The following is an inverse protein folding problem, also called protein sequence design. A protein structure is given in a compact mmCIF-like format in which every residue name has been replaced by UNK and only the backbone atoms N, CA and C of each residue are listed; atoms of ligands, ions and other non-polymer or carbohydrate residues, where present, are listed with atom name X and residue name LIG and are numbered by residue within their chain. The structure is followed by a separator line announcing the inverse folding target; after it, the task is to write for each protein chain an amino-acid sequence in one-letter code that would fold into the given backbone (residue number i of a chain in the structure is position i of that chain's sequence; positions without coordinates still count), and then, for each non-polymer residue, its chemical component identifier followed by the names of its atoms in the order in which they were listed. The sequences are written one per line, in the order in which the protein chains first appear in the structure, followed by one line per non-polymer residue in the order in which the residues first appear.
data_IF_588751686633
#
_entry.id   IF_588751686633
#
_cell.length_a   1.000
_cell.length_b   1.000
_cell.length_c   1.000
_cell.angle_alpha   90.00
_cell.angle_beta   90.00
_cell.angle_gamma   90.00
#
_symmetry.space_group_name_H-M   'P 1'
#
loop_
_entity.id
_entity.type
_entity.pdbx_description
1 polymer ?
#
# COMPACT_ATOMS: atom_id res chain seq x y z
N UNK A 1 4.10 -3.94 -22.13
CA UNK A 1 3.16 -3.84 -22.82
C UNK A 1 2.55 -2.58 -22.84
N UNK A 2 2.33 -2.13 -23.95
CA UNK A 2 1.37 -0.77 -24.17
C UNK A 2 0.40 -1.77 -24.59
N UNK A 3 -0.76 -1.12 -23.82
CA UNK A 3 -2.11 -1.51 -23.44
C UNK A 3 -2.45 -0.61 -24.84
N UNK A 4 -3.33 -0.84 -26.04
CA UNK A 4 -3.81 -0.13 -27.04
C UNK A 4 -5.20 0.28 -25.92
N UNK A 5 -5.22 1.13 -25.92
CA UNK A 5 -6.27 2.23 -25.82
C UNK A 5 -7.39 1.51 -26.18
N UNK A 6 -8.23 1.42 -25.23
CA UNK A 6 -9.51 0.56 -25.66
C UNK A 6 -10.42 1.76 -26.29
N UNK A 7 -11.15 1.69 -27.41
CA UNK A 7 -11.86 2.95 -27.35
C UNK A 7 -13.36 2.85 -26.88
N UNK A 8 -13.28 4.42 -26.35
CA UNK A 8 -14.60 4.39 -25.01
C UNK A 8 -15.70 4.75 -26.04
N UNK A 9 -15.95 4.96 -27.37
CA UNK A 9 -17.29 5.35 -27.75
C UNK A 9 -16.80 4.41 -29.41
N UNK A 10 -17.99 3.98 -29.55
CA UNK A 10 -18.77 3.27 -30.67
C UNK A 10 -19.67 3.90 -31.49
N UNK A 11 -19.76 3.77 -32.60
CA UNK A 11 -20.63 4.39 -33.89
C UNK A 11 -21.97 3.65 -33.77
N UNK A 12 -22.92 4.18 -33.41
CA UNK A 12 -24.21 4.05 -33.27
C UNK A 12 -24.72 3.58 -35.12
N UNK A 13 -26.04 3.08 -35.06
CA UNK A 13 -26.41 2.34 -36.43
C UNK A 13 -26.96 3.33 -37.55
N UNK A 14 -26.83 5.09 -36.94
CA UNK A 14 -27.16 5.98 -36.92
C UNK A 14 -25.97 6.61 -37.52
N UNK A 15 -24.68 6.30 -37.41
CA UNK A 15 -23.57 7.18 -37.39
C UNK A 15 -23.02 8.03 -36.60
N UNK A 16 -23.57 7.93 -34.86
CA UNK A 16 -23.84 8.63 -34.18
C UNK A 16 -22.46 8.31 -33.44
N UNK A 17 -21.41 9.34 -32.49
CA UNK A 17 -20.61 8.39 -31.12
C UNK A 17 -21.72 8.40 -30.05
N UNK A 18 -21.15 7.08 -29.44
CA UNK A 18 -22.10 6.60 -28.17
C UNK A 18 -21.22 6.09 -27.41
N UNK A 19 -20.94 6.30 -26.03
CA UNK A 19 -20.42 5.83 -25.13
C UNK A 19 -20.36 4.52 -24.95
N UNK A 20 -19.32 3.47 -25.25
CA UNK A 20 -19.50 2.22 -25.08
C UNK A 20 -19.56 1.57 -24.17
N UNK A 21 -20.89 1.49 -22.89
CA UNK A 21 -21.21 1.06 -22.01
C UNK A 21 -20.89 -0.47 -21.99
N UNK A 22 -21.12 -1.45 -22.86
CA UNK A 22 -20.81 -3.07 -22.99
C UNK A 22 -18.89 -3.60 -22.28
N UNK A 23 -17.98 -2.40 -23.03
CA UNK A 23 -16.60 -2.96 -22.64
C UNK A 23 -16.28 -3.26 -21.00
N UNK A 24 -16.62 -2.00 -20.20
CA UNK A 24 -16.59 -2.39 -18.71
C UNK A 24 -17.31 -2.69 -18.34
N UNK A 25 -18.81 -3.21 -18.84
CA UNK A 25 -19.60 -4.06 -18.04
C UNK A 25 -19.08 -5.34 -18.14
N UNK A 26 -18.39 -5.64 -19.08
CA UNK A 26 -17.88 -7.07 -19.47
C UNK A 26 -16.88 -7.12 -19.59
N UNK A 27 -15.59 -6.13 -19.64
CA UNK A 27 -14.01 -6.77 -19.03
C UNK A 27 -13.30 -6.40 -17.75
N UNK A 28 -14.25 -5.53 -17.12
CA UNK A 28 -13.96 -4.98 -15.61
C UNK A 28 -14.09 -5.98 -14.76
N UNK A 29 -15.24 -7.03 -14.98
CA UNK A 29 -15.66 -8.37 -13.87
C UNK A 29 -14.29 -9.67 -13.98
N UNK A 30 -13.82 -9.72 -15.61
CA UNK A 30 -13.01 -10.34 -15.91
C UNK A 30 -11.70 -9.86 -15.13
N UNK A 31 -11.28 -8.55 -15.04
CA UNK A 31 -10.07 -7.94 -14.93
C UNK A 31 -9.69 -8.24 -13.44
N UNK A 32 -11.10 -7.93 -12.73
CA UNK A 32 -10.73 -8.21 -11.07
C UNK A 32 -10.75 -9.63 -10.68
N UNK A 33 -11.49 -10.60 -11.69
CA UNK A 33 -11.59 -12.22 -11.46
C UNK A 33 -9.97 -12.56 -12.10
N UNK A 34 -9.17 -11.68 -12.80
CA UNK A 34 -7.68 -12.41 -13.00
C UNK A 34 -7.20 -12.01 -11.89
N UNK A 35 -7.45 -10.35 -11.40
CA UNK A 35 -6.68 -10.52 -10.31
C UNK A 35 -6.70 -10.87 -8.97
N UNK A 36 -7.63 -11.53 -9.06
CA UNK A 36 -7.85 -12.30 -7.32
C UNK A 36 -7.40 -13.53 -7.53
N UNK A 37 -6.84 -13.64 -8.49
CA UNK A 37 -5.85 -15.31 -8.80
C UNK A 37 -4.90 -15.35 -8.44
N UNK A 38 -4.35 -13.47 -8.10
CA UNK A 38 -3.02 -12.97 -7.26
C UNK A 38 -1.97 -13.07 -8.07
N UNK A 39 -2.13 -12.81 -9.65
CA UNK A 39 -0.59 -13.13 -10.38
C UNK A 39 0.72 -11.95 -10.03
N UNK A 40 -0.20 -11.13 -9.72
CA UNK A 40 1.22 -9.49 -9.14
C UNK A 40 1.83 -9.95 -8.09
N UNK A 41 0.90 -10.87 -7.24
CA UNK A 41 1.01 -11.37 -5.79
C UNK A 41 2.60 -12.37 -5.77
N UNK A 42 2.63 -13.24 -6.56
CA UNK A 42 3.14 -14.40 -7.01
C UNK A 42 4.51 -14.28 -7.63
N UNK A 43 4.26 -13.20 -8.10
CA UNK A 43 5.12 -12.21 -8.95
C UNK A 43 6.05 -11.88 -8.33
N UNK A 44 5.94 -11.01 -7.11
CA UNK A 44 6.26 -10.30 -6.40
C UNK A 44 7.15 -11.18 -5.58
N UNK A 45 6.85 -12.11 -5.08
CA UNK A 45 6.84 -12.99 -4.24
C UNK A 45 8.12 -13.60 -5.12
N UNK A 46 8.17 -14.34 -6.05
CA UNK A 46 9.37 -14.80 -6.83
C UNK A 46 10.59 -13.63 -7.06
N UNK A 47 10.13 -12.37 -6.86
CA UNK A 47 10.91 -11.10 -7.02
C UNK A 47 11.73 -11.67 -6.20
N UNK A 48 11.31 -11.80 -5.47
CA UNK A 48 12.45 -11.29 -3.72
C UNK A 48 12.79 -12.65 -3.34
N UNK A 49 12.17 -13.92 -3.54
CA UNK A 49 12.77 -15.11 -3.27
C UNK A 49 14.64 -15.13 -4.19
N UNK A 50 14.66 -14.14 -5.62
CA UNK A 50 15.57 -13.92 -6.42
C UNK A 50 16.31 -12.91 -5.99
N UNK A 51 16.42 -12.54 -4.55
CA UNK A 51 16.79 -11.47 -3.99
C UNK A 51 16.62 -10.12 -5.04
N UNK A 52 14.87 -9.72 -5.55
CA UNK A 52 15.18 -8.40 -5.92
C UNK A 52 13.85 -7.82 -5.42
N UNK A 53 14.10 -7.53 -4.42
CA UNK A 53 13.06 -6.58 -3.27
C UNK A 53 12.23 -5.12 -3.87
N UNK A 54 13.50 -4.32 -5.33
CA UNK A 54 12.67 -3.56 -5.76
C UNK A 54 11.78 -3.88 -6.84
N UNK A 55 11.46 -4.94 -7.49
CA UNK A 55 10.25 -5.63 -8.47
C UNK A 55 9.74 -6.45 -7.52
N UNK A 56 9.84 -6.09 -6.55
CA UNK A 56 8.78 -7.47 -5.82
C UNK A 56 8.28 -6.31 -4.90
N UNK A 57 8.13 -5.10 -4.73
CA UNK A 57 7.89 -3.95 -4.46
C UNK A 57 6.84 -3.12 -5.35
N UNK A 58 7.31 -3.39 -6.35
CA UNK A 58 6.36 -2.89 -8.05
C UNK A 58 5.54 -3.64 -8.08
N UNK A 59 5.58 -4.98 -8.03
CA UNK A 59 4.60 -5.84 -8.31
C UNK A 59 3.45 -5.84 -7.32
N UNK A 60 3.33 -5.88 -5.86
CA UNK A 60 2.90 -5.26 -5.18
C UNK A 60 1.85 -4.27 -5.13
N UNK A 61 3.03 -3.28 -5.34
CA UNK A 61 2.06 -1.61 -5.43
C UNK A 61 1.08 -1.84 -6.71
N UNK A 62 1.75 -2.27 -7.81
CA UNK A 62 1.07 -2.66 -8.84
C UNK A 62 -0.44 -3.70 -8.71
N UNK A 63 -0.80 -4.09 -7.68
CA UNK A 63 -1.90 -5.06 -7.34
C UNK A 63 -2.55 -4.11 -6.48
N UNK A 64 -1.49 -3.13 -5.63
CA UNK A 64 -2.41 -2.43 -4.62
C UNK A 64 -3.23 -1.18 -5.66
N UNK A 65 -2.58 -1.07 -6.55
CA UNK A 65 -3.17 -0.01 -7.46
C UNK A 65 -4.41 -0.16 -8.62
N UNK A 66 -4.90 -1.34 -8.48
CA UNK A 66 -5.69 -1.77 -9.47
C UNK A 66 -7.17 -0.90 -9.38
N UNK A 67 -6.95 -1.11 -8.20
CA UNK A 67 -8.65 0.10 -7.86
C UNK A 67 -8.47 1.71 -8.49
N UNK A 68 -7.20 2.35 -7.98
CA UNK A 68 -7.27 2.95 -8.76
C UNK A 68 -7.00 3.30 -10.36
N UNK A 69 -7.22 2.54 -11.32
CA UNK A 69 -6.42 2.02 -12.42
C UNK A 69 -8.43 3.32 -13.44
N UNK A 70 -7.96 3.72 -14.51
CA UNK A 70 -8.83 4.69 -15.20
C UNK A 70 -10.19 3.41 -15.39
N UNK A 71 -10.15 2.14 -15.70
CA UNK A 71 -11.36 1.57 -15.39
C UNK A 71 -12.53 1.07 -14.88
N UNK A 72 -11.72 1.18 -13.51
CA UNK A 72 -12.28 0.93 -11.83
C UNK A 72 -12.89 1.88 -11.74
N UNK A 73 -12.94 3.27 -12.27
CA UNK A 73 -13.53 4.31 -11.47
C UNK A 73 -14.98 4.88 -12.15
N UNK A 74 -14.81 3.78 -13.77
CA UNK A 74 -16.60 3.74 -13.19
C UNK A 74 -17.60 3.11 -13.17
N UNK A 75 -16.71 1.83 -12.13
CA UNK A 75 -17.24 0.83 -11.50
C UNK A 75 -16.53 0.65 -9.54
N UNK A 76 -17.17 1.40 -9.32
CA UNK A 76 -16.80 1.52 -7.82
C UNK A 76 -17.09 1.05 -7.15
N UNK A 77 -17.89 -0.04 -7.24
CA UNK A 77 -18.55 -1.37 -6.24
C UNK A 77 -17.75 -2.44 -5.91
N UNK A 78 -17.00 -2.69 -7.24
CA UNK A 78 -15.96 -3.82 -7.62
C UNK A 78 -14.48 -2.90 -7.36
N UNK A 79 -14.33 -1.86 -7.32
CA UNK A 79 -12.96 -1.52 -6.52
C UNK A 79 -13.07 -0.90 -5.32
N UNK A 80 -14.05 -0.72 -4.76
CA UNK A 80 -14.29 -1.13 -3.20
C UNK A 80 -14.40 -2.31 -2.27
N UNK A 81 -14.91 -3.36 -3.54
CA UNK A 81 -14.59 -4.98 -2.98
C UNK A 81 -13.19 -5.68 -2.97
N UNK A 82 -12.48 -4.71 -3.59
CA UNK A 82 -10.87 -4.68 -3.80
C UNK A 82 -9.89 -3.93 -2.31
N UNK A 83 -10.49 -3.23 -2.08
CA UNK A 83 -10.63 -2.03 -0.78
C UNK A 83 -10.64 -2.41 0.26
N UNK A 84 -12.10 -3.47 0.38
CA UNK A 84 -12.44 -4.15 1.42
C UNK A 84 -11.55 -5.70 1.96
N UNK A 85 -10.94 -6.14 1.03
CA UNK A 85 -10.07 -7.40 0.93
C UNK A 85 -9.06 -7.31 2.06
N UNK A 86 -8.75 -8.57 3.10
CA UNK A 86 -7.45 -8.37 4.10
C UNK A 86 -6.42 -8.43 3.42
N UNK A 87 -6.13 -8.53 2.01
CA UNK A 87 -5.23 -9.27 1.20
C UNK A 87 -4.50 -7.86 0.16
N UNK A 88 -5.63 -6.77 0.28
CA UNK A 88 -5.09 -5.72 -0.20
C UNK A 88 -3.96 -4.95 0.82
N UNK A 89 -4.32 -4.89 2.06
CA UNK A 89 -3.67 -4.05 3.27
C UNK A 89 -2.47 -4.82 3.39
N UNK A 90 -2.44 -6.34 3.45
CA UNK A 90 -1.48 -7.58 3.10
C UNK A 90 -0.57 -7.09 2.66
N UNK A 91 -0.58 -6.58 1.36
CA UNK A 91 0.07 -6.73 -0.30
C UNK A 91 0.80 -5.43 0.37
N UNK A 92 0.20 -4.27 0.88
CA UNK A 92 0.30 -2.81 1.41
C UNK A 92 1.87 -2.77 1.84
N UNK A 93 1.39 -3.93 3.00
CA UNK A 93 2.84 -4.45 4.27
C UNK A 93 4.26 -5.00 3.41
N UNK A 94 3.84 -5.90 2.42
CA UNK A 94 4.55 -6.40 1.67
C UNK A 94 5.30 -5.29 0.62
N UNK A 95 4.72 -4.36 0.51
CA UNK A 95 5.40 -3.22 -0.58
C UNK A 95 5.98 -2.60 0.60
N UNK A 96 5.82 -2.21 1.68
CA UNK A 96 5.95 -0.86 1.66
C UNK A 96 7.62 -1.86 2.70
N UNK A 97 7.73 -3.02 3.16
CA UNK A 97 8.80 -3.94 3.80
C UNK A 97 9.75 -4.33 2.64
N UNK A 98 9.48 -4.48 1.31
CA UNK A 98 9.86 -5.05 0.02
C UNK A 98 10.92 -3.15 -0.45
N UNK A 99 10.25 -2.49 -0.26
CA UNK A 99 10.77 -1.10 -0.46
C UNK A 99 11.86 -0.46 0.26
N UNK A 100 12.00 -0.99 1.81
CA UNK A 100 12.81 -0.68 2.65
C UNK A 100 13.63 -1.17 2.82
N UNK A 101 13.39 -2.79 2.16
CA UNK A 101 14.80 -3.31 1.83
C UNK A 101 15.62 -3.09 0.66
N UNK A 102 14.89 -2.85 -0.09
CA UNK A 102 15.28 -2.16 -1.66
C UNK A 102 16.32 -0.67 -1.11
N UNK A 103 15.85 0.31 0.04
CA UNK A 103 15.92 1.69 0.06
C UNK A 103 15.69 2.46 -0.33
N UNK A 104 14.30 2.31 -0.94
CA UNK A 104 13.39 2.71 -1.59
C UNK A 104 12.40 3.87 -0.57
N UNK A 105 13.08 4.47 0.66
CA UNK A 105 12.54 4.57 1.66
C UNK A 105 11.31 5.68 1.98
N UNK A 106 11.17 6.69 0.34
CA UNK A 106 10.03 7.43 -0.13
C UNK A 106 8.69 6.12 -0.15
N UNK A 107 9.03 5.43 -1.01
CA UNK A 107 7.76 4.11 -1.50
C UNK A 107 7.22 3.62 -0.56
N UNK A 108 8.58 3.26 0.65
CA UNK A 108 8.36 2.12 1.82
C UNK A 108 7.05 2.99 2.83
N UNK A 109 7.41 4.10 3.17
CA UNK A 109 6.63 5.20 3.79
C UNK A 109 5.06 5.15 3.35
N UNK A 110 4.97 5.88 1.85
CA UNK A 110 3.61 5.99 1.05
C UNK A 110 3.01 4.55 0.80
N UNK A 111 3.64 3.57 1.15
CA UNK A 111 2.79 1.87 1.16
C UNK A 111 2.61 1.96 2.71
N UNK A 112 3.44 2.30 3.50
CA UNK A 112 3.02 1.69 4.69
C UNK A 112 2.15 2.67 5.85
N UNK A 113 2.28 4.09 5.24
CA UNK A 113 1.38 4.82 5.98
C UNK A 113 -0.16 4.49 5.37
N UNK A 114 -0.76 3.60 3.98
CA UNK A 114 -1.65 3.37 3.73
C UNK A 114 -2.45 2.20 5.16
N UNK A 115 -1.66 1.56 5.37
CA UNK A 115 -2.04 0.89 6.97
C UNK A 115 -2.76 1.54 7.62
N UNK A 116 -2.27 2.71 8.33
CA UNK A 116 -3.24 3.25 9.42
C UNK A 116 -4.37 3.90 8.87
N UNK A 117 -5.58 3.43 9.04
CA UNK A 117 -6.91 3.31 8.32
C UNK A 117 -7.99 2.74 9.20
N UNK A 118 -8.78 3.29 9.59
CA UNK A 118 -9.86 2.78 9.75
C UNK A 118 -10.52 1.19 9.40
N UNK A 119 -10.15 1.01 8.08
CA UNK A 119 -10.24 -0.31 7.24
C UNK A 119 -9.31 -1.43 7.43
N UNK A 120 -7.94 -1.07 7.51
CA UNK A 120 -6.79 -1.97 8.11
C UNK A 120 -7.19 -2.50 9.20
N UNK A 121 -7.47 -1.43 10.46
CA UNK A 121 -7.72 -2.17 11.91
C UNK A 121 -8.85 -2.98 11.94
N UNK A 122 -10.20 -2.56 11.09
CA UNK A 122 -11.53 -3.49 10.24
C UNK A 122 -11.01 -4.80 10.12
N UNK A 123 -9.76 -5.12 9.56
CA UNK A 123 -10.05 -6.12 8.73
C UNK A 123 -8.70 -7.49 9.80
N UNK A 124 -8.46 -7.02 10.85
CA UNK A 124 -7.13 -8.01 11.86
C UNK A 124 -6.04 -7.54 11.72
N UNK A 125 -5.65 -7.07 11.10
CA UNK A 125 -4.03 -6.97 10.45
C UNK A 125 -3.08 -5.70 11.79
N UNK A 126 -4.13 -6.14 13.09
CA UNK A 126 -3.26 -5.35 14.09
C UNK A 126 -1.62 -5.63 13.93
N UNK A 127 -1.14 -6.60 13.85
CA UNK A 127 0.13 -6.80 13.77
C UNK A 127 1.16 -6.53 12.75
N UNK A 128 0.66 -6.43 11.38
CA UNK A 128 1.21 -5.95 10.28
C UNK A 128 0.84 -4.43 10.51
N UNK A 129 -0.09 -3.64 11.20
CA UNK A 129 0.04 -2.23 11.19
C UNK A 129 1.07 -1.86 12.40
N UNK A 130 1.45 -2.40 13.29
CA UNK A 130 2.18 -2.31 14.00
C UNK A 130 3.41 -2.38 13.72
N UNK A 131 4.20 -3.05 12.87
CA UNK A 131 5.05 -3.92 12.12
C UNK A 131 5.44 -2.62 11.24
N UNK A 132 4.52 -2.07 10.23
CA UNK A 132 4.62 -0.74 9.33
C UNK A 132 4.64 0.14 10.32
N UNK A 133 4.47 0.75 11.37
CA UNK A 133 4.65 1.92 12.10
C UNK A 133 6.09 1.48 12.84
N UNK A 134 6.40 0.41 13.21
CA UNK A 134 8.06 0.04 13.75
C UNK A 134 8.76 0.78 12.43
N UNK A 135 8.89 0.13 10.97
CA UNK A 135 9.59 0.30 9.51
C UNK A 135 9.62 1.91 9.58
N UNK A 136 8.13 2.80 9.62
CA UNK A 136 8.18 4.21 9.19
C UNK A 136 9.23 4.71 10.08
N UNK A 137 9.15 4.39 11.78
CA UNK A 137 9.71 5.02 12.67
C UNK A 137 11.71 4.68 11.98
N UNK A 138 11.73 3.45 11.71
CA UNK A 138 12.83 3.09 11.54
C UNK A 138 13.65 4.09 10.15
N UNK A 139 13.24 3.98 9.26
CA UNK A 139 12.94 4.94 8.00
C UNK A 139 13.81 6.13 8.34
N UNK A 140 13.04 6.62 9.55
CA UNK A 140 13.15 8.20 9.69
C UNK A 140 14.62 8.27 10.10
N UNK A 141 14.49 7.14 11.32
CA UNK A 141 16.36 7.13 11.79
C UNK A 141 16.94 6.87 10.71
N UNK A 142 17.13 5.83 9.57
CA UNK A 142 18.10 5.56 9.01
C UNK A 142 18.59 6.92 8.06
N UNK A 143 17.24 7.96 7.76
CA UNK A 143 17.67 9.29 6.84
C UNK A 143 18.02 10.70 8.34
N UNK A 144 18.28 10.19 8.98
CA UNK A 144 18.62 10.72 10.00
C UNK A 144 17.64 11.89 10.41
N UNK A 145 16.72 12.07 9.87
CA UNK A 145 15.31 13.07 10.45
C UNK A 145 14.57 12.39 11.58
N UNK A 146 15.62 12.92 12.62
CA UNK A 146 15.04 13.24 14.36
C UNK A 146 13.68 13.59 14.83
N UNK A 147 13.33 14.80 13.94
CA UNK A 147 11.89 14.95 13.96
C UNK A 147 10.94 14.45 13.38
N UNK A 148 10.76 13.75 12.36
CA UNK A 148 9.74 12.80 11.99
C UNK A 148 9.95 11.58 12.52
N UNK A 149 11.13 11.45 13.09
CA UNK A 149 11.26 9.89 14.40
C UNK A 149 10.58 10.04 15.37
N UNK A 150 11.02 11.18 16.09
CA UNK A 150 9.59 11.07 17.21
C UNK A 150 8.25 11.54 16.86
N UNK A 151 8.23 12.43 15.43
CA UNK A 151 6.74 12.74 14.98
C UNK A 151 5.84 11.06 14.82
N UNK A 152 6.55 10.35 14.09
CA UNK A 152 5.53 9.13 13.84
C UNK A 152 5.93 7.83 15.05
N UNK A 153 6.43 7.82 15.81
CA UNK A 153 6.68 7.06 17.22
C UNK A 153 5.28 7.38 18.27
N UNK A 154 5.48 8.93 18.60
CA UNK A 154 4.29 9.56 18.96
C UNK A 154 3.04 9.22 18.62
N UNK A 155 2.57 9.30 17.75
CA UNK A 155 1.29 8.69 16.58
C UNK A 155 1.18 7.01 17.05
N UNK A 156 2.36 6.44 16.38
CA UNK A 156 2.08 4.74 17.08
C UNK A 156 1.99 4.85 18.51
N UNK A 157 2.78 5.41 19.26
CA UNK A 157 1.84 5.58 20.85
C UNK A 157 0.39 5.70 20.98
N UNK A 158 -0.20 6.77 20.46
CA UNK A 158 -1.30 7.15 20.59
C UNK A 158 -2.55 6.02 19.81
N UNK A 159 -2.13 5.54 18.84
CA UNK A 159 -2.76 4.06 18.00
C UNK A 159 -2.36 2.92 18.92
N UNK A 160 -1.22 2.84 19.59
CA UNK A 160 -0.79 1.34 20.23
C UNK A 160 -0.24 1.33 21.83
N UNK A 161 -1.09 1.92 22.62
CA UNK A 161 -0.53 2.34 24.17
C UNK A 161 0.20 1.32 24.47
N UNK A 162 -0.85 -0.08 24.54
CA UNK A 162 -0.50 -1.33 25.20
C UNK A 162 0.75 -2.03 24.52
N UNK A 163 1.49 -1.01 23.58
CA UNK A 163 2.69 -1.39 22.83
C UNK A 163 3.82 -0.85 23.16
N UNK A 164 4.74 -1.71 24.33
CA UNK A 164 5.76 -0.70 24.99
C UNK A 164 7.08 -0.63 23.88
N UNK A 165 7.37 -1.24 23.14
CA UNK A 165 8.30 -0.99 22.13
C UNK A 165 8.32 0.31 21.69
N UNK A 166 7.24 1.46 21.56
CA UNK A 166 7.23 2.59 21.04
C UNK A 166 7.97 3.49 22.14
N UNK A 167 7.00 3.04 23.53
CA UNK A 167 7.57 4.31 24.36
C UNK A 167 8.71 3.91 24.88
N UNK A 168 9.78 2.94 24.71
CA UNK A 168 10.87 2.90 24.85
C UNK A 168 11.58 3.11 24.17
N UNK A 169 11.08 3.40 22.79
CA UNK A 169 12.08 3.83 21.60
C UNK A 169 11.94 5.15 21.52
N UNK A 170 11.06 5.64 21.80
CA UNK A 170 10.76 6.98 22.13
C UNK A 170 11.72 7.91 23.08
N UNK A 171 11.91 7.34 24.63
CA UNK A 171 12.87 7.21 25.30
C UNK A 171 13.81 7.22 24.82
N UNK A 172 14.19 6.24 24.35
CA UNK A 172 16.15 5.84 23.96
C UNK A 172 16.67 7.23 23.11
N UNK A 173 15.57 7.63 21.87
CA UNK A 173 15.82 8.90 21.34
C UNK A 173 15.71 10.48 21.92
N UNK A 174 15.43 10.28 22.69
CA UNK A 174 15.12 11.53 23.84
C UNK A 174 16.42 12.16 24.31
N UNK A 175 16.87 10.43 24.92
CA UNK A 175 18.56 10.33 25.58
C UNK A 175 19.59 10.47 24.64
N UNK A 176 19.32 9.74 23.52
CA UNK A 176 20.33 9.90 22.24
C UNK A 176 20.43 11.57 21.50
N UNK A 177 19.57 11.98 22.00
CA UNK A 177 19.26 13.22 20.80
C UNK A 177 19.87 14.76 22.10
N UNK A 178 20.34 14.24 23.50
CA UNK A 178 20.67 14.80 24.56
C UNK A 178 19.04 16.05 25.26
N UNK A 179 18.23 14.91 24.92
CA UNK A 179 16.54 15.72 25.22
C UNK A 179 16.02 15.12 26.45
N UNK A 180 17.17 14.69 27.63
CA UNK A 180 16.69 13.93 28.84
C UNK A 180 16.06 14.38 29.51
N UNK A 181 15.37 16.00 29.26
CA UNK A 181 14.26 16.07 30.43
C UNK A 181 12.88 15.47 29.70
N UNK A 182 13.05 14.71 28.39
CA UNK A 182 11.59 14.81 27.84
C UNK A 182 11.69 13.27 27.80
N UNK A 183 12.33 12.66 28.30
CA UNK A 183 12.82 11.14 28.34
C UNK A 183 11.88 10.58 30.00
#
# INVERSE_FOLDING_TARGET
LKMKKIPTTVIDKKGNEKYDTRTPKNIVPKVVEYFQQQPLIIAGFTAYENNDPSTAYDMFMAHCNIPELPMMQNTPAEAAKLLCDSSYYTCLYYAGRFAYEAQRYDDAIIALLKMNTEKANANALRKEIIYANEYIYQIYIEQGDTAKAIESIKSSINLFPEEPWFMQNLINLYINSGQEDKA
#
